data_IF_038558699959
#
_entry.id   IF_038558699959
#
_cell.length_a   1.000
_cell.length_b   1.000
_cell.length_c   1.000
_cell.angle_alpha   90.00
_cell.angle_beta   90.00
_cell.angle_gamma   90.00
#
_symmetry.space_group_name_H-M   'P 1'
#
loop_
_entity.id
_entity.type
_entity.pdbx_description
1 polymer ?
#
# COMPACT_ATOMS: atom_id res chain seq x y z
N UNK A 1 7.42 90.36 -23.02
CA UNK A 1 8.48 88.91 -23.43
C UNK A 1 7.32 87.99 -22.21
N UNK A 2 6.63 87.11 -22.49
CA UNK A 2 6.05 85.82 -21.98
C UNK A 2 6.51 84.82 -22.17
N UNK A 3 7.24 84.04 -21.12
CA UNK A 3 7.87 82.84 -21.22
C UNK A 3 6.99 81.74 -20.50
N UNK A 4 6.60 80.79 -21.12
CA UNK A 4 5.86 79.54 -21.05
C UNK A 4 6.53 78.80 -20.93
N UNK A 5 6.36 78.12 -19.45
CA UNK A 5 7.28 76.82 -19.11
C UNK A 5 5.73 75.70 -19.39
N UNK A 6 6.57 74.81 -20.14
CA UNK A 6 5.80 73.76 -20.46
C UNK A 6 6.34 72.87 -19.34
N UNK A 7 5.50 72.09 -18.74
CA UNK A 7 6.00 70.92 -17.48
C UNK A 7 5.28 69.88 -18.29
N UNK A 8 6.95 69.01 -18.60
CA UNK A 8 6.43 67.60 -19.06
C UNK A 8 5.81 66.47 -17.81
N UNK A 9 4.39 66.10 -18.10
CA UNK A 9 4.46 64.85 -16.76
C UNK A 9 4.60 63.97 -17.50
N UNK A 10 5.39 63.08 -17.21
CA UNK A 10 5.44 61.69 -17.50
C UNK A 10 4.74 60.66 -16.82
N UNK A 11 3.84 60.13 -17.32
CA UNK A 11 3.31 59.21 -16.69
C UNK A 11 3.94 57.91 -17.10
N UNK A 12 4.09 57.33 -16.10
CA UNK A 12 5.37 56.18 -15.42
C UNK A 12 3.95 54.83 -15.53
N UNK A 13 3.68 54.29 -16.89
CA UNK A 13 2.83 53.44 -16.88
C UNK A 13 3.19 51.81 -16.21
N UNK A 14 3.21 51.60 -14.71
CA UNK A 14 3.62 50.42 -13.73
C UNK A 14 2.35 48.88 -14.75
N UNK A 15 2.82 48.46 -15.31
CA UNK A 15 2.54 47.01 -15.86
C UNK A 15 2.76 46.37 -14.69
N UNK A 16 1.17 46.39 -14.16
CA UNK A 16 1.16 45.25 -12.83
C UNK A 16 1.13 43.72 -13.33
N UNK A 17 2.33 42.92 -13.51
CA UNK A 17 2.16 41.85 -13.94
C UNK A 17 1.41 40.75 -13.36
N UNK A 18 0.26 40.69 -13.42
CA UNK A 18 -0.41 39.98 -12.88
C UNK A 18 0.28 38.04 -12.95
N UNK A 19 1.09 37.97 -12.03
CA UNK A 19 1.44 36.77 -11.51
C UNK A 19 -0.10 36.44 -11.37
N UNK A 20 -0.34 35.12 -12.24
CA UNK A 20 -1.12 33.85 -12.56
C UNK A 20 -1.65 33.01 -11.03
N UNK A 21 -2.67 33.54 -10.28
CA UNK A 21 -2.72 32.61 -9.26
C UNK A 21 -2.52 31.45 -9.25
N UNK A 22 -1.48 30.96 -9.45
CA UNK A 22 -0.82 29.07 -8.93
C UNK A 22 -1.23 29.29 -7.70
N UNK A 23 -2.15 28.39 -7.02
CA UNK A 23 -2.83 28.57 -5.61
C UNK A 23 -1.39 27.69 -5.09
N UNK A 24 -1.24 28.88 -4.28
CA UNK A 24 -0.02 28.09 -3.28
C UNK A 24 -0.35 27.33 -2.17
N UNK A 25 -0.19 26.13 -2.54
CA UNK A 25 -0.66 25.11 -1.51
C UNK A 25 -0.63 23.66 -1.90
N UNK A 26 0.20 23.18 -2.48
CA UNK A 26 0.65 21.55 -2.86
C UNK A 26 -1.01 20.61 -2.27
N UNK A 27 -0.33 19.35 -2.02
CA UNK A 27 -1.66 18.63 -1.40
C UNK A 27 -1.06 18.45 -0.03
N UNK A 28 0.14 18.95 0.38
CA UNK A 28 0.51 19.04 2.12
C UNK A 28 -0.14 20.24 2.85
N UNK A 29 -0.26 21.09 1.79
CA UNK A 29 -1.21 22.19 2.40
C UNK A 29 -2.75 22.46 2.82
N UNK A 30 -3.19 21.77 1.51
CA UNK A 30 -4.68 20.95 1.35
C UNK A 30 -5.24 20.33 3.00
N UNK A 31 -4.09 19.26 3.16
CA UNK A 31 -4.34 18.17 4.75
C UNK A 31 -4.25 18.75 5.54
N UNK A 32 -2.83 19.86 5.59
CA UNK A 32 -2.69 20.40 6.91
C UNK A 32 -4.24 21.58 7.44
N UNK A 33 -4.09 22.19 6.16
CA UNK A 33 -5.81 23.14 6.63
C UNK A 33 -6.91 22.54 6.86
N UNK A 34 -7.10 21.07 6.47
CA UNK A 34 -7.98 19.83 6.83
C UNK A 34 -8.05 19.67 8.07
N UNK A 35 -6.89 19.43 8.79
CA UNK A 35 -6.55 18.86 9.84
C UNK A 35 -6.66 17.41 10.15
N UNK A 36 -6.84 16.73 9.13
CA UNK A 36 -6.79 15.39 8.73
C UNK A 36 -5.89 14.69 7.67
N UNK A 37 -5.81 13.71 7.66
CA UNK A 37 -4.85 12.80 6.66
C UNK A 37 -6.26 11.79 6.47
N UNK A 38 -6.53 11.50 4.65
CA UNK A 38 -7.66 10.56 4.84
C UNK A 38 -6.72 9.85 3.96
N UNK A 39 -6.57 8.12 4.50
CA UNK A 39 -6.01 7.23 4.68
C UNK A 39 -6.58 6.00 3.50
N UNK A 40 -6.95 5.57 2.49
CA UNK A 40 -7.09 4.61 1.76
C UNK A 40 -6.68 3.17 2.01
N UNK A 41 -7.54 2.11 2.65
CA UNK A 41 -7.28 0.79 3.23
C UNK A 41 -7.87 -0.26 3.21
N UNK A 42 -7.38 -0.97 2.22
CA UNK A 42 -8.95 -2.31 2.12
C UNK A 42 -8.99 -3.27 3.63
N UNK A 43 -8.54 -2.97 4.36
CA UNK A 43 -8.46 -3.49 5.61
C UNK A 43 -8.83 -5.28 6.31
N UNK A 44 -8.51 -5.95 5.38
CA UNK A 44 -8.78 -7.01 5.46
C UNK A 44 -7.53 -8.34 5.01
N UNK A 45 -5.91 -7.78 5.48
CA UNK A 45 -4.91 -8.05 5.19
C UNK A 45 -3.68 -8.01 6.23
N UNK A 46 -4.04 -9.00 7.51
CA UNK A 46 -3.39 -8.98 8.44
C UNK A 46 -1.80 -9.60 8.11
N UNK A 47 -0.83 -9.31 9.08
CA UNK A 47 -0.78 -8.07 10.31
C UNK A 47 -1.34 -6.86 9.49
N UNK A 48 -0.69 -6.50 8.41
CA UNK A 48 -0.65 -5.41 8.00
C UNK A 48 -1.40 -3.86 7.49
N UNK A 49 -2.70 -4.51 7.50
CA UNK A 49 -4.05 -3.70 7.46
C UNK A 49 -5.79 -4.35 8.01
N UNK A 50 -6.04 -4.48 9.09
CA UNK A 50 -6.94 -5.13 9.06
C UNK A 50 -7.80 -4.08 10.36
N UNK A 51 -9.68 -3.99 9.58
CA UNK A 51 -10.77 -3.50 10.04
C UNK A 51 -11.39 -4.59 11.02
N UNK A 52 -11.55 -4.42 12.63
CA UNK A 52 -12.27 -4.88 12.93
C UNK A 52 -13.77 -4.46 13.20
N UNK A 53 -14.90 -5.55 13.68
CA UNK A 53 -16.33 -5.26 13.19
C UNK A 53 -16.73 -4.28 13.88
N UNK A 54 -15.99 -3.34 15.07
CA UNK A 54 -16.52 -1.96 15.60
C UNK A 54 -15.90 -0.54 14.63
N UNK A 55 -15.06 -0.97 13.66
CA UNK A 55 -14.47 -0.25 12.44
C UNK A 55 -13.27 -0.05 12.96
N UNK A 56 -12.83 -0.40 14.12
CA UNK A 56 -11.14 -0.28 14.62
C UNK A 56 -10.34 -0.50 13.47
N UNK A 57 -9.30 0.27 13.39
CA UNK A 57 -8.21 -0.20 11.87
C UNK A 57 -6.97 -0.50 13.08
N UNK A 58 -6.21 -1.41 12.70
CA UNK A 58 -4.90 -2.18 13.00
C UNK A 58 -4.13 -2.76 12.21
N UNK A 59 -2.88 -2.57 12.82
CA UNK A 59 -1.93 -3.66 11.81
C UNK A 59 -0.57 -2.58 11.61
N UNK A 60 0.72 -3.42 11.24
CA UNK A 60 1.66 -2.91 10.93
C UNK A 60 1.62 -1.51 10.02
N UNK A 61 0.97 -1.36 8.94
CA UNK A 61 0.78 -0.13 7.62
C UNK A 61 0.12 0.53 8.22
N UNK A 62 -0.55 0.81 9.21
CA UNK A 62 -1.60 1.59 10.21
C UNK A 62 -1.11 2.53 10.90
N UNK A 63 0.35 1.94 11.72
CA UNK A 63 1.17 2.67 12.51
C UNK A 63 2.25 3.27 11.63
N UNK A 64 2.54 2.54 10.73
CA UNK A 64 2.93 3.89 9.55
C UNK A 64 2.42 5.07 9.07
N UNK A 65 1.17 4.51 9.02
CA UNK A 65 -0.03 5.61 8.55
C UNK A 65 0.24 6.47 9.33
N UNK A 66 -0.16 6.57 10.85
CA UNK A 66 -0.13 7.49 11.78
C UNK A 66 1.02 8.39 11.99
N UNK A 67 2.13 7.90 11.53
CA UNK A 67 3.76 8.02 11.77
C UNK A 67 4.02 8.73 10.90
N UNK A 68 3.33 8.51 9.69
CA UNK A 68 3.15 9.67 8.56
C UNK A 68 2.26 10.99 8.39
N UNK A 69 1.14 10.64 9.31
CA UNK A 69 0.14 11.80 10.09
C UNK A 69 0.90 12.59 10.88
N UNK A 70 1.89 12.20 12.02
CA UNK A 70 2.31 12.86 12.74
C UNK A 70 4.00 13.75 12.25
N UNK A 71 4.21 13.65 11.35
CA UNK A 71 5.14 14.23 9.94
C UNK A 71 4.35 15.43 9.60
N UNK A 72 3.41 15.49 9.68
CA UNK A 72 2.26 16.76 9.14
C UNK A 72 1.76 17.57 10.50
N UNK A 73 1.63 16.59 11.03
CA UNK A 73 0.73 17.31 12.78
C UNK A 73 -0.56 17.68 12.57
N UNK A 74 -1.20 16.59 11.95
CA UNK A 74 -2.93 16.28 11.45
C UNK A 74 -3.27 14.55 12.32
N UNK A 75 -4.33 14.79 12.38
CA UNK A 75 -5.14 13.49 12.76
C UNK A 75 -5.23 12.42 11.49
N UNK A 76 -5.81 11.01 11.70
CA UNK A 76 -6.05 10.11 10.97
C UNK A 76 -7.00 9.95 10.70
N UNK A 77 -7.69 9.83 9.36
CA UNK A 77 -9.07 8.88 8.93
C UNK A 77 -8.82 7.80 8.25
N UNK A 78 -9.16 6.76 8.68
CA UNK A 78 -9.27 5.89 7.37
C UNK A 78 -10.75 5.80 6.60
N UNK A 79 -10.31 5.44 5.12
CA UNK A 79 -11.18 4.73 4.21
C UNK A 79 -10.88 3.80 3.51
N UNK A 80 -12.80 2.86 4.22
CA UNK A 80 -12.13 1.51 3.36
C UNK A 80 -12.12 1.69 1.54
N UNK A 81 -11.04 1.05 1.09
CA UNK A 81 -11.04 0.87 -0.34
C UNK A 81 -11.25 -1.11 -0.12
N UNK A 82 -10.42 -1.48 -1.23
CA UNK A 82 -11.09 -3.07 -2.11
C UNK A 82 -9.76 -3.36 -2.62
N UNK A 83 -8.75 -4.49 -3.08
CA UNK A 83 -8.00 -5.06 -4.02
C UNK A 83 -8.80 -4.97 -5.54
N UNK A 84 -9.80 -5.08 -5.91
CA UNK A 84 -10.46 -4.75 -7.05
C UNK A 84 -10.69 -3.05 -7.51
N UNK A 85 -10.89 -2.13 -6.43
CA UNK A 85 -11.22 -0.79 -6.71
C UNK A 85 -10.11 -0.09 -6.51
N UNK A 86 -8.96 -0.24 -5.80
CA UNK A 86 -7.87 0.21 -5.01
C UNK A 86 -7.40 1.04 -6.22
N UNK A 87 -7.09 0.79 -7.53
CA UNK A 87 -6.65 1.26 -8.75
C UNK A 87 -7.32 2.67 -8.88
N UNK A 88 -8.33 2.57 -8.69
CA UNK A 88 -10.06 3.58 -9.51
C UNK A 88 -9.91 4.28 -8.21
N UNK A 89 -9.99 4.07 -7.09
CA UNK A 89 -10.55 4.68 -5.68
C UNK A 89 -9.42 5.93 -5.58
N UNK A 90 -8.27 5.44 -5.74
CA UNK A 90 -6.76 6.14 -5.99
C UNK A 90 -6.62 7.33 -6.45
N UNK A 91 -7.40 7.12 -8.35
CA UNK A 91 -7.49 8.06 -9.56
C UNK A 91 -9.14 9.12 -9.37
N UNK A 92 -9.59 8.44 -8.18
CA UNK A 92 -11.42 9.18 -8.52
C UNK A 92 -11.29 10.60 -8.23
N UNK A 93 -12.24 11.47 -8.72
CA UNK A 93 -12.18 12.83 -8.44
C UNK A 93 -13.29 13.07 -8.10
N UNK A 94 -13.25 13.70 -7.11
CA UNK A 94 -12.46 14.11 -5.99
C UNK A 94 -12.01 13.22 -5.63
N UNK A 95 -10.86 13.68 -4.70
CA UNK A 95 -10.17 12.37 -4.32
C UNK A 95 -10.78 11.24 -2.78
N UNK A 96 -11.16 10.62 -3.27
CA UNK A 96 -11.62 9.83 -1.88
C UNK A 96 -10.71 9.49 -0.48
N UNK A 97 -9.24 9.71 -0.70
CA UNK A 97 -8.33 10.03 0.13
C UNK A 97 -7.12 10.29 -0.25
N UNK A 98 -5.90 10.67 0.44
CA UNK A 98 -5.09 11.84 0.04
C UNK A 98 -3.90 10.22 -0.81
N UNK A 99 -3.60 9.23 0.13
CA UNK A 99 -2.62 8.03 0.15
C UNK A 99 -3.71 7.07 0.59
N UNK A 100 -3.05 6.09 0.06
CA UNK A 100 -3.76 4.40 0.03
C UNK A 100 -2.15 3.75 1.05
N UNK A 101 -2.57 2.60 1.66
CA UNK A 101 -1.56 2.17 2.57
C UNK A 101 -2.16 0.56 3.08
N UNK A 102 -1.16 -0.50 3.54
CA UNK A 102 -1.67 -1.72 4.05
C UNK A 102 -0.97 -2.51 3.04
N UNK A 103 -0.46 -3.44 3.01
CA UNK A 103 0.14 -4.25 1.89
C UNK A 103 0.53 -3.84 0.38
N UNK A 104 1.01 -2.47 0.01
CA UNK A 104 0.62 -2.62 -1.14
C UNK A 104 1.85 -2.82 -2.20
N UNK A 105 2.11 -3.43 -2.79
CA UNK A 105 3.59 -3.76 -3.60
C UNK A 105 4.07 -2.55 -4.23
N UNK A 106 5.03 -2.40 -4.32
CA UNK A 106 6.25 -1.77 -5.64
C UNK A 106 6.10 -2.22 -6.48
N UNK A 107 5.38 -1.68 -7.72
CA UNK A 107 5.46 -2.22 -9.28
C UNK A 107 5.53 -0.99 -10.45
N UNK A 108 6.11 -1.62 -11.18
CA UNK A 108 6.31 -0.64 -12.18
C UNK A 108 4.87 -0.06 -13.07
N UNK A 109 3.87 -0.83 -13.27
CA UNK A 109 2.75 -0.61 -13.76
C UNK A 109 2.13 0.69 -12.59
N UNK A 110 1.84 0.38 -11.60
CA UNK A 110 1.98 1.34 -10.43
C UNK A 110 2.36 2.66 -10.72
N UNK A 111 3.80 2.59 -10.76
CA UNK A 111 4.73 3.52 -10.84
C UNK A 111 4.35 4.94 -12.32
N UNK A 112 4.01 4.06 -13.33
CA UNK A 112 3.20 4.51 -14.06
C UNK A 112 2.26 4.89 -14.96
N UNK A 113 1.54 5.26 -13.67
CA UNK A 113 0.10 5.70 -13.49
C UNK A 113 -0.48 6.96 -12.13
N UNK A 114 0.61 6.30 -11.25
CA UNK A 114 0.30 6.92 -9.80
C UNK A 114 1.64 7.12 -9.17
N UNK A 115 1.92 7.32 -8.18
CA UNK A 115 3.27 7.88 -7.15
C UNK A 115 3.24 6.44 -6.38
N UNK A 116 4.42 6.34 -6.16
CA UNK A 116 4.88 5.49 -4.94
C UNK A 116 5.86 6.06 -4.27
N UNK A 117 6.00 5.17 -2.93
CA UNK A 117 7.13 6.01 -2.20
C UNK A 117 8.27 5.07 -2.05
N UNK A 118 9.35 5.22 -1.37
CA UNK A 118 10.13 4.29 -1.18
C UNK A 118 9.58 3.27 -0.49
N UNK A 119 10.09 1.71 -0.21
CA UNK A 119 10.05 0.86 0.48
C UNK A 119 10.31 0.60 2.01
N UNK A 120 9.00 0.45 2.43
CA UNK A 120 9.58 0.03 3.98
C UNK A 120 8.91 -1.05 4.56
N UNK A 121 8.66 -2.12 3.54
CA UNK A 121 8.53 -3.93 4.32
C UNK A 121 9.24 -4.84 3.27
N UNK A 122 9.93 -5.45 3.41
CA UNK A 122 10.44 -6.55 2.04
C UNK A 122 9.47 -7.44 1.63
N UNK A 123 8.88 -7.58 0.31
CA UNK A 123 7.82 -8.34 0.09
C UNK A 123 8.34 -9.43 -0.91
N UNK A 124 7.58 -10.68 -0.90
CA UNK A 124 7.62 -11.53 -2.10
C UNK A 124 6.24 -12.58 -2.23
N UNK A 125 6.23 -13.28 -3.49
CA UNK A 125 4.64 -14.05 -3.64
C UNK A 125 5.62 -15.48 -2.91
N UNK A 126 4.17 -16.12 -1.87
CA UNK A 126 4.59 -17.72 -1.46
C UNK A 126 3.82 -18.28 -1.16
N UNK A 127 3.56 -19.19 -0.74
CA UNK A 127 2.15 -19.92 -0.29
C UNK A 127 1.96 -20.28 1.68
N UNK A 128 0.82 -20.92 1.50
CA UNK A 128 0.11 -21.50 2.41
C UNK A 128 -0.46 -21.95 2.44
N UNK A 129 -0.03 -23.24 2.99
CA UNK A 129 -0.98 -24.77 2.53
C UNK A 129 -1.11 -25.71 4.22
N UNK A 130 -1.09 -26.89 4.20
CA UNK A 130 -1.79 -27.44 5.18
C UNK A 130 -0.31 -27.61 6.17
N UNK A 131 -0.26 -27.64 7.02
CA UNK A 131 1.18 -28.17 7.38
C UNK A 131 1.62 -29.83 7.79
N UNK A 132 0.65 -30.72 7.08
CA UNK A 132 0.95 -31.79 7.31
C UNK A 132 1.19 -32.14 5.38
N UNK A 133 0.99 -31.04 4.55
CA UNK A 133 1.43 -30.99 3.21
C UNK A 133 2.45 -30.11 2.83
N UNK A 134 3.18 -29.77 3.33
CA UNK A 134 4.44 -28.53 3.27
C UNK A 134 5.27 -29.17 3.04
N UNK A 135 5.55 -30.11 2.75
CA UNK A 135 6.57 -31.13 1.88
C UNK A 135 6.69 -31.43 0.61
N UNK A 136 5.39 -31.06 0.06
CA UNK A 136 4.83 -31.63 -1.45
C UNK A 136 4.33 -30.80 -2.37
N UNK A 137 4.75 -29.22 -1.45
CA UNK A 137 4.97 -27.62 -2.34
C UNK A 137 6.10 -26.87 -2.18
N UNK A 138 6.76 -27.47 -2.96
CA UNK A 138 8.52 -26.67 -2.47
C UNK A 138 8.57 -25.72 -3.93
N UNK A 139 8.22 -25.69 -5.04
CA UNK A 139 8.31 -25.06 -6.28
C UNK A 139 6.63 -24.55 -6.97
N UNK A 140 6.49 -23.65 -7.57
CA UNK A 140 5.40 -23.51 -8.86
C UNK A 140 5.04 -24.74 -9.76
N UNK A 141 6.75 -25.24 -10.10
CA UNK A 141 5.76 -26.93 -10.27
C UNK A 141 5.08 -27.87 -9.67
N UNK A 142 5.30 -27.81 -7.96
CA UNK A 142 4.84 -28.83 -7.87
C UNK A 142 3.03 -28.47 -7.42
N UNK A 143 2.85 -27.07 -7.34
CA UNK A 143 1.39 -26.39 -7.57
C UNK A 143 0.92 -26.13 -8.74
N UNK A 144 1.83 -26.30 -9.48
CA UNK A 144 1.20 -25.71 -10.99
C UNK A 144 0.59 -27.64 -11.56
N UNK A 145 -0.29 -28.13 -10.71
CA UNK A 145 -0.91 -29.58 -11.61
C UNK A 145 -2.29 -29.57 -11.12
N UNK A 146 -2.98 -30.46 -12.11
CA UNK A 146 -4.61 -30.96 -12.18
C UNK A 146 -5.11 -30.69 -10.95
N UNK A 147 -4.63 -31.38 -9.87
CA UNK A 147 -4.72 -31.99 -8.87
C UNK A 147 -4.91 -30.97 -7.57
N UNK A 148 -4.41 -29.63 -7.84
CA UNK A 148 -3.90 -28.80 -6.87
C UNK A 148 -4.75 -28.04 -7.00
N UNK A 149 -6.16 -27.30 -6.11
CA UNK A 149 -6.64 -26.66 -6.14
C UNK A 149 -6.13 -25.44 -5.46
N UNK A 150 -5.95 -24.22 -6.08
CA UNK A 150 -5.17 -22.94 -5.72
C UNK A 150 -6.16 -22.00 -5.44
N UNK A 151 -6.34 -21.49 -3.80
CA UNK A 151 -7.05 -20.50 -3.90
C UNK A 151 -6.34 -18.85 -3.51
N UNK A 152 -6.90 -18.06 -4.32
CA UNK A 152 -6.55 -16.66 -4.40
C UNK A 152 -8.15 -15.77 -3.66
N UNK A 153 -7.69 -14.50 -3.46
CA UNK A 153 -8.27 -13.40 -3.24
C UNK A 153 -8.54 -12.23 -4.67
N UNK A 154 -9.60 -11.76 -4.73
CA UNK A 154 -9.72 -11.41 -5.95
C UNK A 154 -9.06 -9.93 -6.30
N UNK A 155 -8.83 -9.35 -7.81
CA UNK A 155 -8.65 -7.85 -8.38
C UNK A 155 -7.33 -7.81 -7.51
N UNK A 156 -6.57 -8.45 -6.76
CA UNK A 156 -5.06 -8.17 -5.94
C UNK A 156 -3.89 -8.67 -7.11
N UNK A 157 -2.78 -8.89 -6.45
CA UNK A 157 -1.34 -8.87 -7.43
C UNK A 157 -1.75 -10.91 -6.98
N UNK A 158 -1.78 -11.52 -6.27
CA UNK A 158 -1.95 -12.84 -5.75
C UNK A 158 -2.76 -13.47 -7.13
N UNK A 159 -3.93 -12.50 -7.03
CA UNK A 159 -4.73 -13.88 -8.16
C UNK A 159 -3.68 -13.04 -9.56
N UNK A 160 -3.25 -12.13 -10.13
CA UNK A 160 -2.71 -11.64 -11.24
C UNK A 160 -1.09 -12.89 -11.36
N UNK A 161 -0.63 -13.23 -10.19
CA UNK A 161 0.25 -14.14 -9.96
C UNK A 161 0.09 -15.17 -10.34
N UNK A 162 -1.35 -15.83 -9.81
CA UNK A 162 -1.75 -17.45 -10.18
C UNK A 162 -2.16 -17.42 -11.41
N UNK A 163 -2.86 -16.52 -12.14
CA UNK A 163 -3.03 -16.63 -13.75
C UNK A 163 -2.20 -16.38 -15.00
N UNK A 164 -1.12 -15.63 -14.21
CA UNK A 164 0.08 -15.89 -14.99
C UNK A 164 0.82 -17.17 -14.85
N UNK A 165 1.17 -17.64 -13.59
CA UNK A 165 1.86 -18.74 -13.61
C UNK A 165 1.86 -20.11 -13.50
N UNK A 166 0.36 -20.43 -13.25
CA UNK A 166 -0.47 -21.86 -13.42
C UNK A 166 -1.38 -22.02 -14.21
N UNK A 167 -1.14 -22.79 -14.98
CA UNK A 167 -1.87 -23.22 -16.44
C UNK A 167 -2.45 -24.37 -16.70
N UNK A 168 -1.87 -25.15 -15.26
CA UNK A 168 -2.91 -26.63 -14.77
C UNK A 168 -3.64 -26.57 -13.61
N UNK A 169 -3.25 -26.04 -12.59
CA UNK A 169 -3.97 -26.03 -11.63
C UNK A 169 -5.24 -25.40 -11.31
N UNK A 170 -6.32 -25.89 -10.48
CA UNK A 170 -7.69 -25.24 -10.71
C UNK A 170 -7.14 -23.78 -9.92
N UNK A 171 -7.62 -22.91 -10.22
CA UNK A 171 -7.62 -21.67 -9.70
C UNK A 171 -8.43 -21.00 -9.05
N UNK A 172 -9.22 -20.74 -7.28
CA UNK A 172 -10.24 -20.88 -7.25
C UNK A 172 -10.07 -19.45 -6.63
N UNK A 173 -10.99 -17.98 -7.20
CA UNK A 173 -11.68 -16.67 -6.56
C UNK A 173 -12.56 -16.75 -4.94
N UNK A 174 -12.03 -16.60 -4.22
CA UNK A 174 -12.71 -16.43 -2.72
C UNK A 174 -12.93 -14.92 -2.49
N UNK A 175 -13.96 -14.53 -2.38
CA UNK A 175 -13.95 -13.08 -2.34
C UNK A 175 -13.58 -12.52 -0.84
N UNK A 176 -13.59 -13.32 0.21
CA UNK A 176 -12.79 -12.46 1.53
C UNK A 176 -10.96 -13.14 1.94
N UNK A 177 -10.42 -12.30 1.93
CA UNK A 177 -9.33 -12.69 1.55
C UNK A 177 -9.15 -12.93 3.45
N UNK A 178 -9.52 -12.84 3.72
CA UNK A 178 -8.84 -13.34 5.32
C UNK A 178 -9.99 -14.73 6.26
N UNK A 179 -10.71 -14.89 4.81
CA UNK A 179 -11.75 -16.49 5.72
C UNK A 179 -10.56 -17.23 4.63
N UNK A 180 -9.68 -16.99 3.49
CA UNK A 180 -9.15 -18.31 2.96
C UNK A 180 -8.00 -19.08 3.73
N UNK A 181 -7.05 -18.44 4.80
CA UNK A 181 -6.69 -19.38 5.25
C UNK A 181 -7.11 -20.53 6.24
N UNK A 182 -8.31 -20.20 6.55
CA UNK A 182 -9.00 -21.49 7.43
C UNK A 182 -9.58 -22.14 6.41
N UNK A 183 -10.15 -21.98 5.15
CA UNK A 183 -10.78 -22.61 3.98
C UNK A 183 -9.35 -23.94 3.82
N UNK A 184 -7.99 -23.34 3.53
CA UNK A 184 -7.58 -24.03 3.47
C UNK A 184 -6.66 -25.09 4.62
N UNK A 185 -7.04 -24.34 5.77
CA UNK A 185 -6.67 -25.48 6.59
C UNK A 185 -7.81 -26.29 7.00
N UNK A 186 -9.35 -26.20 6.65
CA UNK A 186 -10.37 -27.24 6.53
C UNK A 186 -10.19 -28.20 4.88
N UNK A 187 -9.32 -27.82 3.74
CA UNK A 187 -9.02 -28.71 3.00
C UNK A 187 -10.23 -28.09 1.83
N UNK A 188 -10.55 -27.40 1.70
CA UNK A 188 -11.28 -26.74 0.83
C UNK A 188 -10.73 -26.12 -0.42
N UNK A 189 -9.20 -26.43 -0.60
CA UNK A 189 -8.24 -26.16 -1.07
C UNK A 189 -7.08 -26.09 -0.57
N UNK A 190 -6.14 -26.42 -1.46
CA UNK A 190 -4.81 -26.98 -0.93
C UNK A 190 -3.76 -26.01 -0.83
N UNK A 191 -3.37 -25.27 -1.82
CA UNK A 191 -2.89 -24.35 -1.57
C UNK A 191 -3.34 -22.53 -1.45
N UNK A 192 -2.71 -21.69 -0.97
CA UNK A 192 -3.22 -20.01 -0.80
C UNK A 192 -2.28 -19.28 -1.58
N UNK A 193 -2.07 -18.73 -2.71
CA UNK A 193 -1.30 -18.24 -3.23
C UNK A 193 -1.44 -16.61 -2.29
N UNK A 194 -0.07 -16.02 -1.07
CA UNK A 194 -0.22 -15.35 -0.41
C UNK A 194 1.33 -14.23 -0.58
N UNK A 195 1.98 -13.77 0.57
CA UNK A 195 3.06 -12.80 0.68
C UNK A 195 3.89 -13.12 2.15
N UNK A 196 5.16 -12.97 1.68
CA UNK A 196 5.92 -13.65 3.16
C UNK A 196 5.45 -12.41 4.09
N UNK A 197 5.00 -11.40 4.09
CA UNK A 197 4.64 -10.39 5.00
C UNK A 197 3.38 -11.02 5.52
N UNK A 198 2.28 -11.91 4.76
CA UNK A 198 1.07 -12.48 5.49
C UNK A 198 0.74 -13.71 5.79
N UNK A 199 1.51 -14.32 5.63
CA UNK A 199 1.79 -15.96 5.68
C UNK A 199 2.52 -16.48 7.16
N UNK A 200 3.33 -15.56 7.75
CA UNK A 200 3.97 -15.86 9.23
C UNK A 200 2.98 -15.99 10.37
N UNK A 201 1.99 -14.47 10.06
CA UNK A 201 0.83 -14.59 11.13
C UNK A 201 -0.24 -15.79 10.64
N UNK A 202 -0.22 -16.07 9.73
CA UNK A 202 -1.38 -17.45 9.92
C UNK A 202 -0.93 -18.60 10.54
N UNK A 203 0.48 -18.59 9.92
CA UNK A 203 0.96 -19.86 10.49
C UNK A 203 1.52 -19.50 12.04
N UNK A 204 1.41 -18.44 12.99
CA UNK A 204 1.34 -17.97 14.24
C UNK A 204 -0.02 -18.60 14.77
N UNK A 205 -1.11 -18.41 13.89
CA UNK A 205 -2.24 -18.26 14.82
C UNK A 205 -2.96 -19.39 14.43
N UNK A 206 -2.39 -20.11 13.15
CA UNK A 206 -3.03 -21.69 13.08
C UNK A 206 -1.68 -23.00 12.87
N UNK A 207 -1.85 -23.84 13.97
CA UNK A 207 -0.96 -24.98 13.71
C UNK A 207 -1.17 -25.83 12.65
N UNK A 208 -2.18 -25.68 12.10
CA UNK A 208 -2.64 -26.70 11.19
C UNK A 208 -2.25 -25.81 9.37
N UNK A 209 -1.75 -24.80 9.77
CA UNK A 209 -1.12 -24.39 8.20
C UNK A 209 0.75 -24.08 8.04
N UNK A 210 0.75 -24.49 7.34
CA UNK A 210 2.77 -23.57 6.94
C UNK A 210 2.88 -23.01 5.85
N UNK A 211 3.52 -22.07 5.96
CA UNK A 211 4.08 -21.50 4.57
C UNK A 211 5.83 -22.02 4.18
N UNK A 212 5.88 -23.49 3.30
CA UNK A 212 7.53 -24.05 3.09
C UNK A 212 8.02 -23.27 2.62
N UNK A 213 7.85 -21.79 2.13
CA UNK A 213 8.70 -20.88 0.90
C UNK A 213 8.66 -19.56 1.02
N UNK A 214 8.89 -19.33 2.25
CA UNK A 214 8.94 -18.14 3.24
C UNK A 214 10.23 -17.38 3.08
N UNK A 215 11.40 -18.46 2.90
CA UNK A 215 13.38 -18.04 2.54
C UNK A 215 13.62 -17.75 1.21
N UNK A 216 12.34 -18.76 0.47
CA UNK A 216 12.65 -18.97 -1.03
C UNK A 216 11.37 -18.25 -1.69
N UNK A 217 11.06 -17.40 -1.89
CA UNK A 217 9.90 -16.96 -2.42
C UNK A 217 9.45 -16.66 -4.03
N UNK A 218 8.45 -16.77 -4.47
CA UNK A 218 8.59 -16.51 -6.20
C UNK A 218 8.63 -15.46 -6.79
N UNK A 219 9.25 -14.08 -5.80
CA UNK A 219 8.91 -13.09 -6.15
C UNK A 219 9.79 -12.36 -5.05
N UNK A 220 10.41 -11.34 -5.59
CA UNK A 220 10.72 -10.37 -4.98
C UNK A 220 10.53 -8.68 -4.79
N UNK A 221 10.25 -8.02 -4.16
CA UNK A 221 9.76 -6.78 -3.96
C UNK A 221 9.68 -5.88 -2.85
N UNK A 222 8.89 -4.78 -2.49
CA UNK A 222 8.70 -4.21 -1.57
C UNK A 222 7.38 -3.46 -1.60
N UNK A 223 7.22 -3.33 -0.13
CA UNK A 223 5.92 -2.26 0.09
C UNK A 223 5.69 -1.17 0.64
N UNK A 224 5.21 -0.15 -0.38
CA UNK A 224 5.17 1.29 -0.33
C UNK A 224 3.70 1.92 0.01
N UNK A 225 3.62 3.58 0.08
CA UNK A 225 2.15 4.15 0.23
C UNK A 225 2.36 4.63 -1.78
N UNK A 226 0.79 4.19 -1.63
CA UNK A 226 0.38 4.69 -3.15
C UNK A 226 -0.28 6.12 -3.24
N UNK A 227 -0.20 7.23 -3.84
CA UNK A 227 -0.30 8.32 -4.01
C UNK A 227 -0.84 8.44 -5.43
N UNK A 228 -1.73 9.69 -5.68
CA UNK A 228 -2.57 9.70 -7.26
C UNK A 228 -1.03 11.26 -7.52
N UNK A 229 -0.79 10.82 -8.97
CA UNK A 229 0.41 11.75 -9.72
C UNK A 229 0.05 13.47 -8.93
N UNK A 230 0.98 13.96 -9.42
CA UNK A 230 0.86 15.84 -8.77
C UNK A 230 0.93 16.30 -7.43
N UNK A 231 1.19 14.88 -6.68
CA UNK A 231 1.47 15.12 -5.28
C UNK A 231 2.94 14.59 -4.82
N UNK A 232 3.66 15.16 -5.17
CA UNK A 232 5.23 14.95 -4.79
C UNK A 232 5.55 15.48 -3.96
N UNK A 233 5.17 16.82 -3.27
CA UNK A 233 5.19 16.86 -1.88
C UNK A 233 4.67 16.59 -1.04
N UNK A 234 3.60 15.65 -1.14
CA UNK A 234 2.98 14.49 -0.10
C UNK A 234 4.22 13.11 0.25
N UNK A 235 4.43 13.25 -1.47
CA UNK A 235 5.42 11.79 -1.42
C UNK A 235 6.79 12.33 -0.98
N UNK A 236 6.95 13.78 -1.28
CA UNK A 236 8.51 13.81 -0.16
C UNK A 236 8.13 13.56 1.49
N UNK A 237 7.62 14.19 2.04
CA UNK A 237 7.11 14.09 3.81
C UNK A 237 6.57 12.81 3.85
N UNK A 238 5.89 12.24 2.90
CA UNK A 238 5.66 10.09 3.18
C UNK A 238 7.45 9.37 3.25
N UNK A 239 8.48 9.72 2.46
CA UNK A 239 9.55 9.31 2.25
C UNK A 239 10.31 9.97 3.05
N UNK A 240 9.93 11.03 3.72
CA UNK A 240 10.93 11.65 4.82
C UNK A 240 10.81 10.93 6.26
N UNK A 241 8.97 10.31 6.38
CA UNK A 241 8.76 10.30 7.28
C UNK A 241 9.42 8.47 7.60
N UNK A 242 9.73 7.87 6.27
CA UNK A 242 9.69 6.11 6.14
C UNK A 242 10.96 6.54 6.67
N UNK A 243 12.07 7.11 5.87
CA UNK A 243 13.54 7.53 6.19
C UNK A 243 14.12 7.92 7.46
N UNK A 244 13.35 8.84 8.07
CA UNK A 244 13.48 8.93 10.04
C UNK A 244 13.00 7.79 10.54
N UNK A 245 11.85 6.35 10.52
CA UNK A 245 11.68 5.80 10.75
C UNK A 245 12.97 4.74 10.93
N UNK A 246 13.44 4.61 9.81
CA UNK A 246 14.38 3.88 9.77
C UNK A 246 15.73 4.25 10.22
N UNK A 247 16.54 5.46 10.27
CA UNK A 247 16.97 6.18 10.82
C UNK A 247 17.17 6.44 12.39
N UNK A 248 16.10 6.40 13.64
CA UNK A 248 15.38 6.10 14.58
C UNK A 248 15.48 5.00 14.61
N UNK A 249 15.48 3.87 14.18
CA UNK A 249 14.83 2.26 14.72
C UNK A 249 13.64 1.99 14.98
N UNK A 250 12.94 2.96 14.86
CA UNK A 250 11.38 3.27 15.10
C UNK A 250 10.79 2.06 14.15
N UNK A 251 10.84 2.02 13.14
CA UNK A 251 10.70 0.86 12.03
C UNK A 251 11.16 -0.64 12.47
N UNK A 252 12.30 -0.64 12.22
CA UNK A 252 12.50 -2.11 13.23
C UNK A 252 11.35 -2.47 14.54
N UNK A 253 11.15 -1.63 15.30
CA UNK A 253 10.21 -1.83 16.10
C UNK A 253 9.24 -2.15 15.84
N UNK A 254 8.37 -1.51 14.59
CA UNK A 254 7.04 -2.42 13.94
C UNK A 254 7.48 -3.16 13.33
N UNK A 255 8.67 -3.42 12.60
CA UNK A 255 8.54 -5.35 12.13
C UNK A 255 8.49 -6.01 13.33
N UNK A 256 9.43 -5.93 14.50
CA UNK A 256 9.38 -6.92 15.74
C UNK A 256 8.10 -6.96 15.91
N UNK A 257 7.46 -6.19 16.44
CA UNK A 257 6.05 -6.38 17.14
C UNK A 257 5.17 -6.81 16.09
N UNK A 258 5.25 -6.81 15.16
CA UNK A 258 3.98 -7.38 13.96
C UNK A 258 4.65 -9.17 13.38
N UNK A 259 6.18 -9.25 13.76
CA UNK A 259 6.74 -10.46 13.07
C UNK A 259 7.39 -10.79 12.28
N UNK A 260 7.28 -9.30 11.33
CA UNK A 260 7.51 -9.48 9.95
C UNK A 260 9.73 -9.39 9.95
N UNK A 261 9.96 -9.25 8.81
CA UNK A 261 11.38 -9.28 8.48
C UNK A 261 11.93 -8.14 8.03
N UNK A 262 12.96 -7.31 9.17
CA UNK A 262 13.45 -6.58 9.06
C UNK A 262 14.69 -6.63 8.21
N UNK A 263 14.55 -5.79 6.78
CA UNK A 263 15.94 -6.02 6.00
C UNK A 263 16.52 -4.60 5.60
N UNK A 264 16.20 -3.53 6.16
CA UNK A 264 17.09 -2.25 6.11
C UNK A 264 18.04 -2.04 6.99
#
# INVERSE_FOLDING_TARGET
MLTVILTLCSTTVIAACTNGDNPTGGKTAEITKRGTLLIGTTGDYRPLSFCEDDGTYWGFGIEVAQKIAAELGVDVAFVKTSWPTLTADVLTEPQLFDLAIGGITITDARKETMLMSEGYLANGKTILCRASESDHYRSLADIDRPEVRVMVNPGGLNEKFANANLTHATIIVHQKNEEIPSLIAAGAADVMITEITEAPYYVQTDTRLAAPLLNEPFTHGEIGVLMQKGQEDLLQIVNNAIRKMKADGSLRQLHEKYGLIYAY
#
